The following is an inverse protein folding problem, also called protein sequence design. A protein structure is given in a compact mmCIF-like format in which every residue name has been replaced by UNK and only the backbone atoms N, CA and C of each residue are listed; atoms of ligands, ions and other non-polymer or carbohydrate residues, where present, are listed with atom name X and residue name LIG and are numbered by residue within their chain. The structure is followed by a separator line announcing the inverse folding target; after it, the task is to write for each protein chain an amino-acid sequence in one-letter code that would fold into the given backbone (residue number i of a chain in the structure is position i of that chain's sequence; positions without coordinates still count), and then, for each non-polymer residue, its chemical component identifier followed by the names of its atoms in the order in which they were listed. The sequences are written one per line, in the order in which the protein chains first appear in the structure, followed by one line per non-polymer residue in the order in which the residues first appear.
data_IF_141308231340
#
_entry.id   IF_141308231340
#
_cell.length_a   1.000
_cell.length_b   1.000
_cell.length_c   1.000
_cell.angle_alpha   90.00
_cell.angle_beta   90.00
_cell.angle_gamma   90.00
#
_symmetry.space_group_name_H-M   'P 1'
#
loop_
_entity.id
_entity.type
_entity.pdbx_description
1 polymer ?
#
# COMPACT_ATOMS: atom_id res chain seq x y z
N UNK A 1 15.90 16.19 9.57
CA UNK A 1 15.57 15.25 9.04
C UNK A 1 16.57 14.59 8.50
N UNK A 2 16.56 13.08 9.00
CA UNK A 2 17.32 12.23 8.45
C UNK A 2 17.54 11.84 7.42
N UNK A 3 18.15 11.14 6.19
CA UNK A 3 18.23 10.74 4.93
C UNK A 3 17.22 10.16 4.68
N UNK A 4 16.83 9.02 5.66
CA UNK A 4 16.11 7.90 5.65
C UNK A 4 14.29 8.60 5.35
N UNK A 5 14.43 9.36 6.56
CA UNK A 5 13.01 10.77 6.52
C UNK A 5 12.94 10.76 4.76
N UNK A 6 13.74 11.98 4.19
CA UNK A 6 13.51 12.01 3.05
C UNK A 6 13.23 11.10 2.21
N UNK A 7 13.83 9.98 2.04
CA UNK A 7 13.79 8.96 1.79
C UNK A 7 12.15 8.67 1.43
N UNK A 8 11.96 8.25 2.96
CA UNK A 8 10.29 8.02 3.29
C UNK A 8 9.36 9.15 2.72
N UNK A 9 9.53 10.23 2.99
CA UNK A 9 8.90 11.12 2.24
C UNK A 9 8.29 11.34 0.45
N UNK A 10 9.71 11.18 -0.05
CA UNK A 10 9.53 10.66 -1.41
C UNK A 10 8.72 9.68 -2.19
N UNK A 11 8.76 8.39 -1.05
CA UNK A 11 8.35 7.14 -1.86
C UNK A 11 7.17 7.58 -1.38
N UNK A 12 6.66 8.08 -0.46
CA UNK A 12 5.33 8.30 0.12
C UNK A 12 4.41 9.39 -0.83
N UNK A 13 5.33 10.58 -1.59
CA UNK A 13 4.75 11.33 -2.51
C UNK A 13 4.49 10.13 -3.63
N UNK A 14 4.86 9.38 -4.44
CA UNK A 14 5.00 8.77 -5.33
C UNK A 14 3.86 7.73 -4.97
N UNK A 15 3.69 7.26 -3.60
CA UNK A 15 2.62 6.61 -3.46
C UNK A 15 1.44 7.24 -3.47
N UNK A 16 1.14 8.41 -3.23
CA UNK A 16 -0.07 9.21 -3.87
C UNK A 16 -0.01 9.71 -5.23
N UNK A 17 1.12 9.40 -5.86
CA UNK A 17 0.78 10.45 -7.19
C UNK A 17 0.21 8.73 -7.88
N UNK A 18 0.59 7.64 -7.44
CA UNK A 18 0.26 6.10 -8.08
C UNK A 18 -1.20 5.92 -8.17
N UNK A 19 -1.79 6.10 -6.49
CA UNK A 19 -3.14 6.29 -6.29
C UNK A 19 -4.31 6.95 -7.23
N UNK A 20 -3.96 8.01 -8.04
CA UNK A 20 -4.48 8.80 -8.93
C UNK A 20 -4.37 7.73 -9.86
N UNK A 21 -4.25 6.78 -10.25
CA UNK A 21 -4.60 5.55 -11.64
C UNK A 21 -6.11 5.06 -11.00
N UNK A 22 -6.45 4.97 -9.96
CA UNK A 22 -7.29 4.10 -8.62
C UNK A 22 -8.56 5.04 -9.68
N UNK A 23 -9.54 4.09 -9.86
CA UNK A 23 -11.15 4.29 -10.33
C UNK A 23 -12.01 4.52 -9.32
N UNK A 24 -11.54 4.02 -8.10
CA UNK A 24 -12.12 3.57 -6.65
C UNK A 24 -12.89 5.19 -6.51
N UNK A 25 -13.96 5.38 -5.80
CA UNK A 25 -14.79 6.56 -5.92
C UNK A 25 -14.67 7.13 -3.80
N UNK A 26 -14.96 5.69 -2.97
CA UNK A 26 -14.99 5.90 -2.56
C UNK A 26 -13.58 6.08 -1.41
N UNK A 27 -12.59 5.61 -1.97
CA UNK A 27 -11.30 6.00 -1.39
C UNK A 27 -10.06 5.69 -2.63
N UNK A 28 -9.10 6.57 -2.71
CA UNK A 28 -7.97 6.06 -3.49
C UNK A 28 -6.79 5.82 -3.28
N UNK A 29 -5.99 4.44 -2.92
CA UNK A 29 -4.90 3.96 -2.40
C UNK A 29 -4.13 3.76 -3.16
N UNK A 30 -2.53 4.14 -2.65
CA UNK A 30 -1.35 3.79 -3.78
C UNK A 30 -0.56 3.19 -2.98
N UNK A 31 0.70 1.98 -3.08
CA UNK A 31 1.69 1.53 -2.64
C UNK A 31 2.77 1.11 -3.34
N UNK A 32 3.88 1.06 -2.83
CA UNK A 32 4.81 1.12 -3.51
C UNK A 32 5.82 0.20 -2.58
N UNK A 33 6.71 -0.74 -3.21
CA UNK A 33 7.33 -1.90 -2.82
C UNK A 33 8.72 -1.02 -3.03
N UNK A 34 9.82 -0.91 -1.65
CA UNK A 34 10.88 -0.69 -2.41
C UNK A 34 12.20 -2.02 -1.27
N UNK A 35 13.23 -1.94 -2.14
CA UNK A 35 14.50 -3.07 -1.10
C UNK A 35 15.50 -2.83 -1.84
N UNK A 36 16.63 -2.19 -1.82
CA UNK A 36 17.60 -1.54 -1.56
C UNK A 36 17.59 -0.15 -2.34
N UNK A 37 17.03 0.33 -2.13
CA UNK A 37 16.56 1.88 -2.61
C UNK A 37 16.10 1.20 -4.55
N UNK A 38 15.60 0.68 -4.68
CA UNK A 38 14.74 -0.02 -6.46
C UNK A 38 13.35 0.23 -5.93
N UNK A 39 12.63 0.82 -6.31
CA UNK A 39 11.24 0.09 -6.80
C UNK A 39 11.38 -0.58 -7.08
N UNK A 40 10.25 -1.97 -6.82
CA UNK A 40 10.55 -3.29 -6.77
C UNK A 40 9.04 -3.82 -7.56
N UNK A 41 8.35 -3.08 -7.15
CA UNK A 41 6.29 -2.95 -7.35
C UNK A 41 5.86 -1.95 -7.04
N UNK A 42 4.30 -2.07 -7.74
CA UNK A 42 3.60 -1.02 -7.35
C UNK A 42 2.19 -1.08 -7.09
N UNK A 43 0.98 -0.60 -6.52
CA UNK A 43 -0.30 -1.13 -6.63
C UNK A 43 -0.89 -0.02 -6.66
N UNK A 44 -1.98 0.38 -6.73
CA UNK A 44 -3.46 1.12 -6.44
C UNK A 44 -4.25 0.42 -6.42
N UNK A 45 -5.56 0.39 -5.37
CA UNK A 45 -6.73 -0.48 -5.71
C UNK A 45 -7.56 -0.06 -6.70
N UNK A 46 -8.12 -1.27 -7.06
CA UNK A 46 -9.27 -1.54 -8.01
C UNK A 46 -9.60 -2.82 -8.26
N UNK A 47 -10.46 -2.97 -9.27
CA UNK A 47 -10.73 -4.21 -9.89
C UNK A 47 -9.84 -5.27 -10.66
N UNK A 48 -10.15 -6.26 -10.62
CA UNK A 48 -9.26 -7.56 -11.25
C UNK A 48 -8.90 -6.93 -12.07
N UNK A 49 -7.62 -7.33 -13.54
CA UNK A 49 -7.56 -6.93 -14.63
C UNK A 49 -8.50 -7.43 -15.50
N UNK A 50 -9.01 -6.14 -16.62
CA UNK A 50 -9.67 -6.59 -17.37
C UNK A 50 -11.49 -6.65 -17.32
N UNK A 51 -11.45 -6.63 -15.73
CA UNK A 51 -12.99 -6.44 -15.06
C UNK A 51 -12.98 -4.89 -15.38
N UNK A 52 -14.45 -4.05 -15.49
CA UNK A 52 -15.08 -3.39 -15.16
C UNK A 52 -14.42 -1.67 -14.35
N UNK A 53 -14.48 -0.75 -14.57
CA UNK A 53 -13.47 0.40 -13.92
C UNK A 53 -14.13 0.81 -13.03
N UNK A 54 -15.39 -0.10 -12.48
CA UNK A 54 -16.21 0.66 -11.05
C UNK A 54 -16.16 -0.07 -9.82
N UNK A 55 -15.39 0.30 -8.60
CA UNK A 55 -15.31 -0.81 -7.52
C UNK A 55 -16.75 -0.86 -7.13
N UNK A 56 -17.59 0.39 -6.75
CA UNK A 56 -18.67 0.51 -5.47
C UNK A 56 -19.71 0.06 -6.54
N UNK A 57 -20.90 -0.77 -5.69
CA UNK A 57 -22.17 -1.39 -6.17
C UNK A 57 -22.99 -0.20 -5.89
N UNK A 58 -24.32 -0.49 -6.16
CA UNK A 58 -25.34 0.50 -6.20
C UNK A 58 -25.54 1.09 -5.01
N UNK A 59 -24.98 0.45 -4.08
CA UNK A 59 -25.38 1.02 -2.74
C UNK A 59 -23.91 1.78 -2.06
N UNK A 60 -22.98 2.11 -3.23
CA UNK A 60 -21.80 2.32 -2.96
C UNK A 60 -21.04 2.02 -2.07
N UNK A 61 -20.64 0.80 -1.94
CA UNK A 61 -20.09 -0.24 -0.98
C UNK A 61 -19.26 -0.94 -2.24
N UNK A 62 -18.10 -1.11 -1.53
CA UNK A 62 -16.88 -1.26 -2.54
C UNK A 62 -17.49 -3.14 -3.03
N UNK A 63 -17.07 -3.34 -4.44
CA UNK A 63 -17.18 -4.75 -4.63
C UNK A 63 -16.47 -6.19 -3.58
N UNK A 64 -16.75 -6.90 -3.63
CA UNK A 64 -16.50 -8.49 -2.87
C UNK A 64 -14.56 -8.28 -3.68
N UNK A 65 -14.97 -8.13 -4.86
CA UNK A 65 -13.79 -8.37 -5.78
C UNK A 65 -12.63 -7.29 -5.58
N UNK A 66 -12.83 -6.18 -5.47
CA UNK A 66 -11.82 -5.11 -5.38
C UNK A 66 -10.49 -5.49 -4.67
N UNK A 67 -9.36 -5.41 -5.09
CA UNK A 67 -8.15 -5.33 -4.69
C UNK A 67 -7.67 -4.22 -3.89
N UNK A 68 -7.28 -4.63 -2.85
CA UNK A 68 -5.93 -3.31 -2.18
C UNK A 68 -5.17 -3.03 -2.76
N UNK A 69 -4.58 -1.84 -2.44
CA UNK A 69 -3.03 -1.31 -3.61
C UNK A 69 -1.99 -2.43 -2.71
N UNK A 70 -2.29 -2.73 -1.30
CA UNK A 70 -1.26 -3.07 -1.31
C UNK A 70 -0.90 -5.25 -1.77
N UNK A 71 -2.44 -5.78 -2.03
CA UNK A 71 -2.21 -6.75 -2.42
C UNK A 71 -1.97 -6.79 -4.67
N UNK A 72 -2.18 -6.24 -4.74
CA UNK A 72 -1.99 -5.71 -6.06
C UNK A 72 -0.17 -5.10 -6.07
N UNK A 73 0.22 -4.95 -5.04
CA UNK A 73 1.80 -4.56 -5.44
C UNK A 73 2.58 -6.01 -4.95
N UNK A 74 2.01 -6.58 -3.89
CA UNK A 74 2.49 -8.10 -3.66
C UNK A 74 1.96 -8.64 -4.97
N UNK A 75 1.00 -8.99 -5.43
CA UNK A 75 0.67 -9.81 -6.62
C UNK A 75 1.55 -9.55 -7.67
N UNK A 76 1.77 -8.56 -8.16
CA UNK A 76 2.59 -8.06 -9.04
C UNK A 76 4.43 -8.85 -9.01
N UNK A 77 4.51 -8.70 -7.69
CA UNK A 77 5.93 -9.16 -7.17
C UNK A 77 5.39 -10.98 -7.54
N UNK A 78 5.01 -11.25 -7.69
CA UNK A 78 4.54 -12.71 -8.17
C UNK A 78 4.41 -13.16 -9.44
N UNK A 79 4.21 -12.14 -10.13
CA UNK A 79 4.40 -12.42 -11.61
C UNK A 79 6.26 -12.25 -12.43
N UNK A 80 6.60 -11.58 -11.46
CA UNK A 80 8.12 -10.70 -11.53
C UNK A 80 9.37 -11.97 -11.57
N UNK A 81 10.40 -11.56 -11.68
CA UNK A 81 11.85 -12.23 -10.76
C UNK A 81 12.20 -11.63 -9.72
N UNK A 82 11.74 -10.90 -8.90
CA UNK A 82 11.96 -9.86 -8.10
C UNK A 82 11.37 -10.50 -6.88
N UNK A 83 11.58 -10.24 -5.63
CA UNK A 83 11.04 -10.64 -4.21
C UNK A 83 11.07 -9.86 -3.53
N UNK A 84 10.00 -9.84 -2.58
CA UNK A 84 9.55 -9.27 -1.50
C UNK A 84 10.13 -9.19 -0.15
N UNK A 85 10.97 -10.40 -0.32
CA UNK A 85 11.63 -10.31 1.02
C UNK A 85 12.35 -9.41 1.65
N UNK A 86 12.37 -8.72 2.75
CA UNK A 86 12.94 -7.40 3.26
C UNK A 86 12.70 -6.31 2.78
N UNK A 87 11.72 -6.43 1.97
CA UNK A 87 11.41 -5.09 1.45
C UNK A 87 10.89 -4.20 2.39
N UNK A 88 10.60 -2.58 1.97
CA UNK A 88 9.51 -1.54 2.51
C UNK A 88 8.62 -1.57 2.13
N UNK A 89 6.95 -1.22 2.42
CA UNK A 89 6.24 -0.96 1.59
C UNK A 89 5.36 0.55 2.32
N UNK A 90 5.60 1.74 1.29
CA UNK A 90 4.94 2.59 1.39
C UNK A 90 3.72 2.58 1.07
N UNK A 91 2.82 2.95 1.49
CA UNK A 91 1.12 2.81 1.21
C UNK A 91 0.33 4.24 2.03
N UNK A 92 -0.35 5.10 1.23
CA UNK A 92 -0.96 5.85 1.36
C UNK A 92 -2.24 6.04 2.76
N UNK A 93 -2.68 4.74 2.80
CA UNK A 93 -3.39 4.60 3.69
C UNK A 93 -3.11 3.28 4.57
N UNK A 94 -3.39 3.56 6.08
CA UNK A 94 -2.49 2.35 7.40
C UNK A 94 -3.66 0.66 6.31
N UNK A 95 -2.97 -0.17 6.56
CA UNK A 95 -3.35 -1.72 5.96
C UNK A 95 -4.23 -2.32 7.06
N UNK A 96 -5.19 -2.92 6.42
CA UNK A 96 -6.29 -3.45 6.93
C UNK A 96 -5.80 -4.69 7.62
N UNK A 97 -6.77 -5.41 8.51
CA UNK A 97 -6.01 -6.90 8.73
C UNK A 97 -5.96 -7.77 7.42
N UNK A 98 -6.60 -7.85 6.47
CA UNK A 98 -6.36 -8.61 5.60
C UNK A 98 -4.92 -8.60 4.60
N UNK A 99 -4.80 -7.12 4.30
CA UNK A 99 -3.60 -6.76 3.86
C UNK A 99 -2.66 -6.85 5.05
N UNK A 100 -2.20 -7.08 5.91
CA UNK A 100 -1.23 -7.16 7.04
C UNK A 100 -1.06 -8.11 6.88
N UNK A 101 -1.85 -9.82 6.55
CA UNK A 101 -1.56 -10.97 6.83
C UNK A 101 -0.58 -11.44 5.26
N UNK A 102 -1.30 -10.84 4.22
CA UNK A 102 -0.10 -11.10 2.95
C UNK A 102 1.22 -10.08 3.10
N UNK A 103 1.56 -9.43 3.65
CA UNK A 103 2.70 -8.14 3.91
C UNK A 103 3.76 -9.24 5.07
N UNK A 104 2.95 -9.44 5.83
CA UNK A 104 3.84 -10.82 6.72
C UNK A 104 4.15 -11.67 5.87
N UNK A 105 3.09 -12.74 5.29
CA UNK A 105 3.51 -13.71 4.32
C UNK A 105 4.67 -13.44 2.93
N UNK A 106 4.46 -12.59 2.91
CA UNK A 106 5.77 -11.46 1.33
C UNK A 106 6.54 -11.41 2.13
N UNK A 107 6.87 -11.46 3.17
CA UNK A 107 8.39 -10.83 4.02
C UNK A 107 8.86 -9.84 4.02
N UNK A 108 7.97 -8.79 3.93
CA UNK A 108 7.87 -7.67 4.11
C UNK A 108 8.41 -7.10 5.45
N UNK A 109 9.53 -6.14 5.88
CA UNK A 109 10.39 -6.11 6.96
C UNK A 109 9.69 -5.00 7.70
N UNK A 110 9.22 -3.99 7.32
CA UNK A 110 8.95 -2.43 6.96
C UNK A 110 8.00 -1.69 6.47
N UNK A 111 6.94 -1.01 7.14
CA UNK A 111 5.54 -0.57 6.48
C UNK A 111 5.89 1.05 7.10
N UNK A 112 5.49 1.57 5.52
CA UNK A 112 5.12 3.27 6.37
C UNK A 112 3.72 3.67 5.48
N UNK A 113 2.97 4.42 6.59
CA UNK A 113 1.54 4.73 5.72
C UNK A 113 1.52 6.18 6.35
N UNK A 114 1.01 6.70 5.82
CA UNK A 114 0.41 8.22 5.82
C UNK A 114 -0.86 8.69 6.36
N UNK A 115 -2.43 8.04 5.71
CA UNK A 115 -3.37 8.57 6.49
C UNK A 115 -3.49 7.18 7.71
N UNK A 116 -4.52 7.45 8.56
CA UNK A 116 -4.27 6.41 9.48
C UNK A 116 -6.04 6.16 9.65
N UNK A 117 -6.72 4.79 9.17
CA UNK A 117 -7.34 4.26 8.87
C UNK A 117 -8.27 4.31 10.10
N UNK A 118 -9.73 4.35 10.63
CA UNK A 118 -9.87 4.44 11.95
C UNK A 118 -9.87 2.84 12.74
N UNK A 119 -9.57 1.70 12.05
CA UNK A 119 -9.51 0.45 12.36
C UNK A 119 -7.75 -0.02 12.23
N UNK A 120 -7.35 -0.25 13.25
CA UNK A 120 -5.89 -0.25 13.37
C UNK A 120 -5.82 -1.59 13.74
N UNK A 121 -6.60 -2.43 13.88
CA UNK A 121 -6.18 -4.16 13.74
C UNK A 121 -5.00 -4.58 13.14
N UNK A 122 -4.96 -4.40 11.80
CA UNK A 122 -3.91 -4.73 10.92
C UNK A 122 -2.26 -4.19 11.10
N UNK A 123 -2.56 -2.79 11.90
CA UNK A 123 -1.27 -2.24 11.94
C UNK A 123 -0.88 -2.79 13.90
N UNK A 124 -1.74 -3.57 14.43
CA UNK A 124 -1.48 -4.60 15.12
C UNK A 124 -0.59 -5.97 15.17
N UNK A 125 -1.38 -6.54 13.87
CA UNK A 125 -0.95 -7.31 13.21
C UNK A 125 0.37 -7.51 13.04
N UNK A 126 0.87 -6.55 12.11
CA UNK A 126 2.47 -6.31 11.51
C UNK A 126 3.10 -6.05 12.84
N UNK A 127 2.51 -5.38 13.89
CA UNK A 127 3.68 -4.87 15.09
C UNK A 127 3.93 -6.14 15.94
N UNK A 128 2.81 -6.88 16.30
CA UNK A 128 3.40 -8.27 16.76
C UNK A 128 3.83 -8.98 15.35
N UNK A 129 4.04 -9.23 14.37
CA UNK A 129 4.82 -10.19 13.69
C UNK A 129 6.51 -9.62 13.44
N UNK A 130 6.57 -8.13 14.16
CA UNK A 130 8.06 -8.07 14.35
C UNK A 130 8.05 -6.96 13.08
N UNK A 131 7.38 -6.55 12.57
CA UNK A 131 7.68 -5.50 11.33
C UNK A 131 7.77 -4.41 11.56
N UNK A 132 8.76 -3.45 11.02
CA UNK A 132 8.78 -1.82 11.76
C UNK A 132 7.56 -1.65 11.11
N UNK A 133 6.63 -0.65 11.82
CA UNK A 133 5.80 0.46 11.41
C UNK A 133 6.16 1.65 11.54
N UNK A 134 5.75 2.74 10.39
CA UNK A 134 5.94 4.22 10.98
C UNK A 134 5.42 4.59 9.60
N UNK A 135 4.71 5.74 10.70
CA UNK A 135 3.88 7.12 10.09
C UNK A 135 4.22 8.47 9.54
N UNK A 136 4.02 8.71 8.94
CA UNK A 136 4.89 9.94 7.88
C UNK A 136 3.75 10.61 7.45
N UNK A 137 3.69 12.18 8.17
CA UNK A 137 2.65 12.85 7.48
C UNK A 137 3.06 13.61 6.46
N UNK A 138 1.83 13.66 5.31
CA UNK A 138 2.43 14.38 3.88
C UNK A 138 1.19 15.30 3.52
N UNK A 139 1.58 16.19 4.10
CA UNK A 139 0.52 17.34 3.90
C UNK A 139 -0.27 17.66 2.39
N UNK A 140 -1.32 18.29 2.50
CA UNK A 140 -2.04 17.96 0.70
C UNK A 140 -0.69 18.75 -0.26
N UNK A 141 -0.31 19.72 0.33
CA UNK A 141 0.21 20.33 -0.59
C UNK A 141 1.94 19.91 -0.98
N UNK A 142 2.24 18.56 -0.40
CA UNK A 142 3.16 17.57 -0.91
C UNK A 142 2.75 16.51 -1.66
N UNK A 143 1.49 16.08 -1.68
CA UNK A 143 0.83 15.30 -2.47
C UNK A 143 1.00 15.35 -3.83
#
# INVERSE_FOLDING_TARGET
MTKQEQLDKRYMRMAYVWAENSYCERRKVGAILVKNRMIISDGYNGTPCGFENICEDDNFKTKPYVLHAEANAITKIARSHNSSEGATMYVTTSPCIECAKLIIQAGIVRVVYSDEYHVTDGLDLLRRAGIEVCRIDITDHEK
#
